data_IF_541290055983
#
_entry.id   IF_541290055983
#
_cell.length_a   1.000
_cell.length_b   1.000
_cell.length_c   1.000
_cell.angle_alpha   90.00
_cell.angle_beta   90.00
_cell.angle_gamma   90.00
#
_symmetry.space_group_name_H-M   'P 1'
#
loop_
_entity.id
_entity.type
_entity.pdbx_description
1 polymer ?
#
# COMPACT_ATOMS: atom_id res chain seq x y z
N UNK A 1 3.87 -4.87 -1.78
CA UNK A 1 3.43 -4.15 -0.91
C UNK A 1 3.73 -2.35 -0.79
N UNK A 2 3.16 -1.61 -0.16
CA UNK A 2 3.46 -0.44 0.59
C UNK A 2 4.32 -0.41 1.82
N UNK A 3 5.27 0.18 1.82
CA UNK A 3 6.00 0.32 3.22
C UNK A 3 6.30 1.97 3.29
N UNK A 4 6.21 2.47 4.41
CA UNK A 4 6.34 3.84 4.77
C UNK A 4 7.29 3.58 5.90
N UNK A 5 8.41 4.52 5.51
CA UNK A 5 9.77 4.95 6.86
C UNK A 5 8.83 6.35 7.72
N UNK A 6 8.49 6.28 8.33
CA UNK A 6 8.71 7.47 9.74
C UNK A 6 9.61 7.89 9.96
N UNK A 7 9.42 9.33 10.06
CA UNK A 7 10.86 10.20 10.93
C UNK A 7 10.64 10.00 11.80
N UNK A 8 11.87 9.83 12.87
CA UNK A 8 12.17 9.66 13.66
C UNK A 8 11.48 10.46 15.10
N UNK A 9 11.74 11.64 14.84
CA UNK A 9 10.70 12.89 15.53
C UNK A 9 9.21 12.05 15.64
N UNK A 10 8.84 11.52 15.25
CA UNK A 10 7.19 11.09 15.62
C UNK A 10 7.24 10.18 16.77
N UNK A 11 8.23 9.66 16.59
CA UNK A 11 8.58 8.43 17.73
C UNK A 11 9.09 8.61 18.54
N UNK A 12 9.91 9.59 18.89
CA UNK A 12 10.74 10.24 20.49
C UNK A 12 9.81 11.00 20.35
N UNK A 13 8.86 12.09 19.84
CA UNK A 13 7.45 12.86 20.72
C UNK A 13 6.53 11.45 21.38
N UNK A 14 5.62 10.95 20.87
CA UNK A 14 5.23 9.84 21.30
C UNK A 14 5.62 9.15 22.52
N UNK A 15 7.26 8.81 22.36
CA UNK A 15 7.74 7.98 23.42
C UNK A 15 7.88 8.66 24.52
N UNK A 16 8.42 9.97 24.60
CA UNK A 16 8.11 11.06 25.37
C UNK A 16 6.75 11.85 26.04
N UNK A 17 5.88 11.53 25.09
CA UNK A 17 4.31 12.26 25.54
C UNK A 17 3.78 10.61 26.21
N UNK A 18 3.94 9.51 25.97
CA UNK A 18 3.20 8.35 26.32
C UNK A 18 4.44 7.31 27.00
N UNK A 19 5.87 7.63 28.24
CA UNK A 19 6.26 7.31 28.71
C UNK A 19 6.11 5.97 29.24
N UNK A 20 5.13 5.04 29.74
CA UNK A 20 4.36 4.08 30.08
C UNK A 20 3.22 3.88 29.58
N UNK A 21 2.58 2.15 29.17
CA UNK A 21 3.49 1.48 29.67
C UNK A 21 4.86 1.38 28.42
N UNK A 22 6.14 0.78 28.55
CA UNK A 22 7.16 0.59 28.19
C UNK A 22 6.37 -0.34 26.33
N UNK A 23 7.40 0.11 25.71
CA UNK A 23 6.83 -0.04 23.96
C UNK A 23 5.50 0.29 23.56
N UNK A 24 4.65 1.09 24.41
CA UNK A 24 3.42 1.63 24.19
C UNK A 24 3.44 2.30 22.66
N UNK A 25 4.40 3.46 22.90
CA UNK A 25 4.26 4.78 21.48
C UNK A 25 4.93 3.42 20.42
N UNK A 26 5.70 2.46 20.27
CA UNK A 26 6.22 2.22 19.81
C UNK A 26 5.08 0.52 18.77
N UNK A 27 4.36 0.14 19.33
CA UNK A 27 3.63 -0.72 19.27
C UNK A 27 2.05 0.02 18.50
N UNK A 28 2.00 1.56 18.93
CA UNK A 28 0.63 2.71 18.46
C UNK A 28 1.03 2.76 17.07
N UNK A 29 2.14 3.20 17.07
CA UNK A 29 2.87 3.62 15.87
C UNK A 29 2.80 2.61 15.12
N UNK A 30 3.55 1.72 15.05
CA UNK A 30 3.57 0.02 13.82
C UNK A 30 2.10 -0.09 13.90
N UNK A 31 0.68 0.09 14.92
CA UNK A 31 -0.27 -0.24 14.48
C UNK A 31 -0.84 0.65 13.34
N UNK A 32 0.01 1.55 13.43
CA UNK A 32 -0.74 3.12 12.24
C UNK A 32 -0.34 3.05 10.94
N UNK A 33 1.04 3.08 11.08
CA UNK A 33 1.96 2.92 10.01
C UNK A 33 1.17 1.53 9.22
N UNK A 34 1.15 0.35 9.88
CA UNK A 34 0.04 -0.88 8.88
C UNK A 34 -1.10 -0.60 8.74
N UNK A 35 -1.79 0.18 9.46
CA UNK A 35 -3.18 0.44 8.84
C UNK A 35 -3.09 1.63 7.40
N UNK A 36 -2.02 2.64 7.70
CA UNK A 36 -1.63 3.57 6.81
C UNK A 36 -0.98 2.59 5.47
N UNK A 37 -0.37 1.48 5.62
CA UNK A 37 0.40 1.12 4.34
C UNK A 37 -0.88 0.43 3.44
N UNK A 38 -2.17 -0.17 4.36
CA UNK A 38 -2.93 -1.24 4.14
C UNK A 38 -3.33 -0.04 2.66
N UNK A 39 -4.26 0.84 3.70
CA UNK A 39 -4.69 2.19 2.89
C UNK A 39 -4.28 2.86 1.76
N UNK A 40 -2.57 3.16 1.70
CA UNK A 40 -1.94 3.70 0.60
C UNK A 40 -1.54 2.26 -0.01
N UNK A 41 -1.86 1.08 -0.33
CA UNK A 41 -1.83 -0.07 -1.15
C UNK A 41 -3.17 0.37 -2.05
N UNK A 42 -4.42 0.06 -1.39
CA UNK A 42 -5.60 0.53 -1.85
C UNK A 42 -5.50 0.89 -2.29
N UNK A 43 -5.22 2.34 -2.02
CA UNK A 43 -5.37 3.54 -3.26
C UNK A 43 -4.91 3.61 -4.54
N UNK A 44 -3.46 2.83 -4.49
CA UNK A 44 -2.82 2.75 -5.53
C UNK A 44 -3.01 1.42 -6.79
N UNK A 45 -4.30 0.73 -6.27
CA UNK A 45 -4.57 -0.21 -7.25
C UNK A 45 -6.10 0.22 -8.14
N UNK A 46 -6.65 1.53 -8.15
CA UNK A 46 -6.88 1.64 -8.46
C UNK A 46 -6.10 3.00 -9.40
N UNK A 47 -6.77 3.20 -10.58
CA UNK A 47 -6.87 4.65 -11.78
C UNK A 47 -6.61 5.41 -11.10
N UNK A 48 -5.88 6.20 -10.53
CA UNK A 48 -5.28 8.09 -9.81
C UNK A 48 -6.25 8.98 -11.32
N UNK A 49 -7.22 10.10 -10.79
CA UNK A 49 -7.39 10.34 -11.49
C UNK A 49 -6.84 11.83 -11.69
N UNK A 50 -6.28 12.98 -12.69
CA UNK A 50 -5.75 13.49 -13.36
C UNK A 50 -5.57 14.72 -12.02
N UNK A 51 -6.42 14.95 -11.23
CA UNK A 51 -6.26 15.67 -10.53
C UNK A 51 -5.32 15.18 -8.77
N UNK A 52 -5.75 13.99 -8.57
CA UNK A 52 -4.36 13.13 -7.95
C UNK A 52 -3.05 12.87 -8.12
N UNK A 53 -2.97 12.84 -8.97
CA UNK A 53 -1.53 12.51 -10.17
C UNK A 53 -0.89 14.03 -10.00
N UNK A 54 -1.53 14.93 -10.26
CA UNK A 54 -0.97 16.52 -10.68
C UNK A 54 -0.33 16.89 -8.43
N UNK A 55 -1.47 16.80 -8.04
CA UNK A 55 -1.05 17.08 -6.41
C UNK A 55 -0.30 15.68 -5.64
N UNK A 56 -0.16 14.70 -6.25
CA UNK A 56 0.07 13.23 -5.37
C UNK A 56 -0.67 12.52 -4.11
N UNK A 57 -1.62 12.61 -4.54
CA UNK A 57 -3.06 12.33 -3.37
C UNK A 57 -3.59 11.21 -3.74
N UNK A 58 -3.89 10.23 -2.49
CA UNK A 58 -4.29 8.85 -2.13
C UNK A 58 -5.75 9.62 -2.15
N UNK A 59 -6.77 8.20 -2.10
CA UNK A 59 -7.92 8.45 -1.49
C UNK A 59 -8.01 7.65 -0.35
N UNK A 60 -7.69 8.23 0.67
CA UNK A 60 -7.55 7.42 1.94
C UNK A 60 -8.88 8.18 3.27
N UNK A 61 -9.76 7.24 3.58
CA UNK A 61 -11.00 7.37 4.35
C UNK A 61 -9.94 7.52 5.61
N UNK A 62 -10.37 9.00 6.23
CA UNK A 62 -9.70 9.82 7.23
C UNK A 62 -10.42 8.93 8.67
N UNK A 63 -11.61 8.69 8.76
CA UNK A 63 -12.89 7.87 9.50
C UNK A 63 -12.14 6.54 9.81
N UNK A 64 -11.84 5.64 8.65
CA UNK A 64 -11.47 4.77 8.85
C UNK A 64 -10.02 4.29 9.61
N UNK A 65 -9.27 5.65 8.98
CA UNK A 65 -7.74 5.45 9.55
C UNK A 65 -7.57 5.73 10.80
N UNK A 66 -8.64 7.06 11.72
CA UNK A 66 -8.61 7.20 12.90
C UNK A 66 -9.23 5.90 13.66
N UNK A 67 -10.46 5.00 13.22
CA UNK A 67 -10.99 4.16 14.05
C UNK A 67 -9.83 3.11 13.91
N UNK A 68 -9.05 2.59 12.98
CA UNK A 68 -8.46 1.42 12.82
C UNK A 68 -7.06 1.64 13.37
N UNK A 69 -6.53 2.83 13.17
CA UNK A 69 -4.91 3.67 13.84
C UNK A 69 -4.97 3.30 15.00
N UNK A 70 -5.70 2.76 15.96
CA UNK A 70 -5.87 2.51 17.36
C UNK A 70 -5.87 3.67 18.38
N UNK A 71 -5.44 3.26 19.41
CA UNK A 71 -5.40 4.45 20.40
C UNK A 71 -4.36 4.32 21.38
N UNK A 72 -4.08 5.47 21.90
CA UNK A 72 -2.48 5.47 23.16
C UNK A 72 -2.89 6.19 24.59
N UNK A 73 -2.07 5.71 25.57
CA UNK A 73 -2.46 6.39 26.30
C UNK A 73 -3.09 5.95 27.49
N UNK A 74 -3.10 6.46 28.89
CA UNK A 74 -4.46 5.59 29.52
C UNK A 74 -5.80 5.90 29.13
N UNK A 75 -5.98 7.87 28.52
CA UNK A 75 -6.84 8.08 27.88
C UNK A 75 -7.56 7.26 26.96
N UNK A 76 -7.09 6.46 26.51
CA UNK A 76 -7.41 5.73 24.89
C UNK A 76 -7.84 7.00 23.73
N UNK A 77 -6.72 7.51 23.74
CA UNK A 77 -6.62 8.91 22.88
C UNK A 77 -6.30 8.00 21.39
N UNK A 78 -6.86 8.58 20.53
CA UNK A 78 -7.09 8.46 19.04
C UNK A 78 -5.70 8.92 18.74
N UNK A 79 -4.93 7.62 17.73
CA UNK A 79 -3.55 8.57 17.78
C UNK A 79 -3.45 8.83 16.46
N UNK A 80 -4.45 8.89 15.83
CA UNK A 80 -4.62 10.02 14.40
C UNK A 80 -4.57 11.43 15.21
N UNK A 81 -6.00 11.45 16.34
CA UNK A 81 -5.95 12.81 16.45
C UNK A 81 -4.94 13.22 17.07
N UNK A 82 -3.96 12.79 17.87
CA UNK A 82 -2.78 12.92 18.97
C UNK A 82 -1.90 13.40 18.10
N UNK A 83 -1.74 12.64 17.05
CA UNK A 83 -0.63 13.54 15.73
C UNK A 83 -0.81 14.42 15.07
N UNK A 84 -1.99 14.53 14.75
CA UNK A 84 -2.46 16.04 14.46
C UNK A 84 -2.87 17.25 15.02
N UNK A 85 -2.97 16.91 16.75
CA UNK A 85 -3.02 17.99 17.46
C UNK A 85 -1.69 18.10 17.72
N UNK A 86 -0.38 17.47 17.52
CA UNK A 86 1.35 17.68 17.81
C UNK A 86 2.09 18.39 16.67
N UNK A 87 1.14 18.55 15.31
CA UNK A 87 1.63 18.98 14.30
C UNK A 87 2.58 17.29 13.68
N UNK A 88 2.58 16.09 14.02
CA UNK A 88 2.69 14.95 13.71
C UNK A 88 2.36 13.84 12.77
N UNK A 89 1.28 14.66 11.78
CA UNK A 89 0.35 14.26 11.00
C UNK A 89 0.99 13.23 10.01
N UNK A 90 1.14 11.69 9.51
CA UNK A 90 1.47 11.51 8.31
C UNK A 90 0.95 11.90 7.02
N UNK A 91 -0.19 11.78 7.35
CA UNK A 91 -1.23 12.50 6.29
C UNK A 91 -1.78 13.48 6.22
N UNK A 92 -1.96 14.43 5.10
CA UNK A 92 -2.72 16.00 5.22
C UNK A 92 -4.06 16.03 4.33
N UNK A 93 -5.14 16.01 4.82
CA UNK A 93 -6.48 16.05 3.93
C UNK A 93 -6.38 17.35 3.18
N UNK A 94 -5.96 16.97 1.72
CA UNK A 94 -6.31 17.99 0.69
C UNK A 94 -7.54 18.30 -0.12
N UNK A 95 -8.32 17.17 0.23
CA UNK A 95 -9.58 17.25 -0.31
C UNK A 95 -10.70 16.32 1.13
N UNK A 96 -11.75 16.87 1.64
CA UNK A 96 -12.42 16.24 2.30
C UNK A 96 -13.50 15.77 1.45
N UNK A 97 -13.33 14.32 1.96
CA UNK A 97 -14.23 13.74 1.96
C UNK A 97 -15.90 13.97 2.19
N UNK A 98 -16.89 13.16 1.71
CA UNK A 98 -18.42 14.13 2.18
C UNK A 98 -19.25 12.93 1.74
N UNK A 99 -19.76 12.30 3.12
CA UNK A 99 -20.94 10.90 3.29
C UNK A 99 -22.06 11.18 2.17
N UNK A 100 -22.41 12.41 1.83
CA UNK A 100 -23.74 13.30 1.38
C UNK A 100 -23.44 12.70 -0.45
N UNK A 101 -22.14 12.48 -0.70
CA UNK A 101 -21.68 12.80 -2.10
C UNK A 101 -20.92 10.97 -2.06
N UNK A 102 -20.68 10.42 -0.91
CA UNK A 102 -20.02 8.91 -0.95
C UNK A 102 -18.51 9.49 -1.12
N UNK A 103 -17.81 10.02 -1.38
CA UNK A 103 -16.75 10.70 -1.52
C UNK A 103 -15.76 10.17 -0.34
N UNK A 104 -14.48 9.42 -0.76
CA UNK A 104 -13.44 9.20 0.39
C UNK A 104 -12.53 10.32 -0.02
N UNK A 105 -11.89 10.83 1.32
CA UNK A 105 -10.78 12.30 1.46
C UNK A 105 -9.59 11.94 0.85
N UNK A 106 -9.47 12.68 0.32
CA UNK A 106 -7.98 12.65 -1.00
C UNK A 106 -6.67 13.34 -0.06
N UNK A 107 -5.80 12.64 0.45
CA UNK A 107 -4.96 12.93 1.58
C UNK A 107 -3.32 13.24 0.52
N UNK A 108 -2.68 13.61 0.84
CA UNK A 108 -0.95 13.78 0.52
C UNK A 108 -0.54 13.09 1.96
N UNK A 109 0.63 12.71 1.40
CA UNK A 109 2.01 12.37 2.60
C UNK A 109 2.71 13.40 3.47
N UNK A 110 2.70 13.51 4.42
CA UNK A 110 3.26 14.63 4.78
C UNK A 110 5.37 14.49 4.99
N UNK A 111 5.87 15.60 4.63
CA UNK A 111 7.29 15.41 4.80
C UNK A 111 7.89 14.15 5.71
N UNK A 112 6.94 14.32 6.89
CA UNK A 112 7.70 12.89 7.94
C UNK A 112 7.42 11.61 7.21
N UNK A 113 7.10 11.51 6.25
CA UNK A 113 7.07 9.97 5.92
C UNK A 113 7.67 9.87 4.31
N UNK A 114 8.48 8.43 4.01
CA UNK A 114 9.35 8.14 2.96
C UNK A 114 8.02 6.77 2.74
N UNK A 115 7.55 7.14 1.43
CA UNK A 115 6.94 6.02 0.78
C UNK A 115 7.75 5.09 0.00
N UNK A 116 7.60 3.74 -0.03
CA UNK A 116 8.44 2.53 -0.55
C UNK A 116 7.40 1.39 -1.32
N UNK A 117 7.49 2.10 -2.75
CA UNK A 117 6.44 0.72 -3.40
C UNK A 117 7.20 -0.99 -4.04
N UNK A 118 6.73 -1.16 -3.08
CA UNK A 118 7.81 -2.72 -3.35
C UNK A 118 7.00 -3.31 -5.01
N UNK A 119 5.98 -3.37 -5.27
CA UNK A 119 5.68 -3.56 -6.67
C UNK A 119 5.66 -2.75 -7.79
N UNK A 120 6.73 -1.57 -7.38
CA UNK A 120 7.22 -0.69 -8.27
C UNK A 120 8.10 -1.46 -9.32
N UNK A 121 8.18 -1.42 -10.79
CA UNK A 121 8.93 -2.02 -11.40
C UNK A 121 10.25 -1.06 -11.58
N UNK A 122 11.78 -1.30 -11.79
CA UNK A 122 13.10 -0.67 -12.17
C UNK A 122 13.33 -0.94 -13.74
N UNK A 123 13.07 0.22 -14.34
CA UNK A 123 13.81 -0.82 -16.12
C UNK A 123 14.67 -0.58 -16.18
N UNK A 124 15.96 0.07 -14.91
CA UNK A 124 17.31 -0.36 -14.66
C UNK A 124 17.47 -1.56 -14.18
N UNK A 125 16.61 -2.05 -13.83
CA UNK A 125 16.78 -3.55 -13.10
C UNK A 125 16.53 -4.56 -13.84
N UNK A 126 15.52 -3.97 -14.85
CA UNK A 126 14.87 -5.77 -16.17
C UNK A 126 15.99 -5.49 -17.38
N UNK A 127 16.76 -4.09 -17.48
CA UNK A 127 17.54 -4.11 -18.29
C UNK A 127 19.00 -4.54 -18.21
N UNK A 128 19.36 -4.39 -17.04
CA UNK A 128 20.10 -5.12 -16.60
C UNK A 128 20.29 -6.81 -15.86
N UNK A 129 19.30 -7.35 -16.62
CA UNK A 129 19.12 -8.75 -16.03
C UNK A 129 19.13 -9.42 -17.36
N UNK A 130 20.21 -10.46 -17.15
CA UNK A 130 20.95 -11.24 -18.34
C UNK A 130 20.58 -12.57 -18.42
N UNK A 131 19.49 -13.44 -17.76
CA UNK A 131 19.04 -14.64 -17.97
C UNK A 131 17.72 -14.34 -17.29
N UNK A 132 16.84 -15.65 -18.11
CA UNK A 132 15.25 -15.97 -17.36
C UNK A 132 15.01 -16.17 -16.04
N UNK A 133 15.90 -16.72 -15.49
CA UNK A 133 15.78 -17.10 -14.09
C UNK A 133 16.24 -15.81 -13.30
N UNK A 134 17.25 -15.00 -13.53
CA UNK A 134 16.71 -13.79 -12.75
C UNK A 134 15.54 -13.06 -12.90
N UNK A 135 15.43 -12.89 -13.97
CA UNK A 135 13.88 -12.07 -14.92
C UNK A 135 13.13 -13.20 -13.62
N UNK A 136 12.13 -14.39 -13.88
CA UNK A 136 11.58 -14.95 -12.94
C UNK A 136 12.15 -14.30 -11.43
N UNK A 137 12.88 -14.49 -10.92
CA UNK A 137 13.60 -14.22 -9.69
C UNK A 137 12.61 -12.99 -9.13
N UNK A 138 13.43 -11.81 -10.10
CA UNK A 138 12.95 -10.48 -9.78
C UNK A 138 11.21 -10.11 -9.96
N UNK A 139 11.00 -10.98 -10.59
CA UNK A 139 8.89 -10.69 -10.97
C UNK A 139 7.94 -11.44 -10.22
N UNK A 140 8.73 -12.56 -10.20
CA UNK A 140 7.67 -13.63 -9.17
C UNK A 140 7.97 -12.96 -7.63
N UNK A 141 9.37 -12.60 -7.21
CA UNK A 141 9.33 -12.20 -5.79
C UNK A 141 9.79 -13.45 -5.03
N UNK A 142 9.11 -12.99 -3.62
CA UNK A 142 9.55 -14.21 -2.47
C UNK A 142 8.22 -14.68 -2.43
N UNK A 143 8.07 -15.74 -1.62
CA UNK A 143 6.79 -16.67 -1.24
C UNK A 143 6.17 -15.64 -0.85
N UNK A 144 6.64 -15.03 0.46
CA UNK A 144 6.12 -14.84 2.00
C UNK A 144 5.30 -13.07 1.30
N UNK A 145 5.85 -12.51 0.43
CA UNK A 145 5.58 -11.37 0.00
C UNK A 145 4.33 -11.62 -0.82
N UNK A 146 4.37 -12.92 -1.62
CA UNK A 146 3.19 -13.14 -2.12
C UNK A 146 1.81 -13.33 -1.79
N UNK A 147 2.37 -14.29 -0.77
CA UNK A 147 1.14 -14.98 0.99
C UNK A 147 0.33 -13.18 1.60
N UNK A 148 1.39 -12.40 1.73
CA UNK A 148 1.05 -11.22 2.54
C UNK A 148 0.21 -10.06 1.29
N UNK A 149 0.37 -10.53 -0.54
CA UNK A 149 -0.20 -9.84 -0.87
C UNK A 149 -2.01 -10.18 -1.32
N UNK A 150 -1.42 -11.68 -1.17
CA UNK A 150 -3.19 -12.56 -1.51
C UNK A 150 -3.83 -12.56 -0.15
N UNK A 151 -3.48 -12.02 0.60
CA UNK A 151 -4.20 -11.67 2.32
C UNK A 151 -4.89 -10.70 2.55
N UNK A 152 -4.18 -9.47 1.51
CA UNK A 152 -4.23 -8.55 1.67
C UNK A 152 -5.82 -7.97 1.06
N UNK A 153 -5.66 -8.55 -0.58
CA UNK A 153 -5.86 -8.63 -1.64
C UNK A 153 -7.89 -9.08 -1.38
N UNK A 154 -7.53 -10.43 -0.59
CA UNK A 154 -8.62 -11.85 -0.76
C UNK A 154 -8.59 -11.81 0.98
N UNK A 155 -8.85 -11.31 2.11
CA UNK A 155 -8.98 -11.33 3.43
C UNK A 155 -9.60 -12.59 3.93
N UNK A 156 -10.90 -13.04 2.77
CA UNK A 156 -12.07 -13.52 3.09
C UNK A 156 -11.40 -15.30 2.75
N UNK A 157 -10.18 -15.34 2.39
CA UNK A 157 -9.59 -16.55 2.34
C UNK A 157 -8.93 -17.36 3.53
N UNK A 158 -9.63 -17.73 3.97
CA UNK A 158 -9.67 -18.27 5.70
C UNK A 158 -8.14 -19.32 5.08
N UNK A 159 -7.51 -19.26 5.74
CA UNK A 159 -6.10 -20.24 6.23
C UNK A 159 -6.47 -21.14 5.96
N UNK A 160 -7.40 -22.16 5.73
CA UNK A 160 -8.04 -23.76 5.69
C UNK A 160 -9.42 -23.36 5.04
N UNK A 161 -9.78 -22.52 4.46
CA UNK A 161 -10.30 -23.10 3.10
C UNK A 161 -9.88 -24.39 2.09
N UNK A 162 -10.78 -25.15 2.00
CA UNK A 162 -10.99 -25.91 1.16
C UNK A 162 -11.11 -25.85 0.08
N UNK A 163 -10.52 -26.66 -1.19
CA UNK A 163 -11.08 -26.23 -2.35
C UNK A 163 -12.64 -26.26 -3.13
N UNK A 164 -13.19 -27.11 -2.34
CA UNK A 164 -14.82 -26.63 -2.92
C UNK A 164 -14.94 -25.01 -2.32
N UNK A 165 -14.76 -24.64 -1.10
CA UNK A 165 -15.05 -23.15 -0.73
C UNK A 165 -14.46 -22.35 -0.79
N UNK A 166 -13.54 -22.41 -2.02
CA UNK A 166 -12.56 -21.54 -2.80
C UNK A 166 -13.89 -21.29 -4.41
N UNK A 167 -13.85 -22.33 -4.56
CA UNK A 167 -14.59 -22.71 -6.06
C UNK A 167 -16.14 -21.69 -5.91
N UNK A 168 -16.51 -22.04 -4.41
CA UNK A 168 -17.85 -21.80 -4.28
C UNK A 168 -17.43 -19.61 -3.98
N UNK A 169 -16.31 -19.39 -3.45
CA UNK A 169 -15.95 -17.79 -3.37
C UNK A 169 -15.48 -17.45 -4.81
N UNK A 170 -15.40 -17.82 -5.67
CA UNK A 170 -14.07 -17.20 -6.93
C UNK A 170 -14.06 -17.96 -7.78
N UNK A 171 -14.32 -17.52 -9.22
CA UNK A 171 -13.86 -18.18 -10.65
C UNK A 171 -12.63 -17.74 -10.81
N UNK A 172 -11.91 -18.98 -10.68
CA UNK A 172 -10.83 -19.49 -11.32
C UNK A 172 -10.60 -19.66 -12.36
N UNK A 173 -9.43 -18.77 -13.01
CA UNK A 173 -9.28 -18.04 -14.40
C UNK A 173 -7.83 -18.85 -15.01
N UNK A 174 -7.30 -19.38 -15.74
CA UNK A 174 -6.08 -19.91 -15.81
C UNK A 174 -5.48 -18.86 -16.56
N UNK A 175 -3.77 -18.53 -16.38
CA UNK A 175 -3.54 -17.62 -16.79
C UNK A 175 -1.93 -18.19 -16.95
N UNK A 176 -1.69 -17.47 -18.42
CA UNK A 176 -0.52 -17.71 -18.72
C UNK A 176 0.88 -16.87 -18.66
N UNK A 177 1.54 -17.33 -17.57
CA UNK A 177 2.28 -16.58 -16.96
C UNK A 177 3.68 -16.30 -18.02
N UNK A 178 3.88 -16.78 -18.60
CA UNK A 178 5.30 -16.21 -19.47
C UNK A 178 4.58 -15.22 -20.10
N UNK A 179 3.15 -15.41 -21.08
CA UNK A 179 2.87 -14.13 -21.53
C UNK A 179 2.67 -13.01 -20.35
N UNK A 180 2.40 -13.41 -19.60
CA UNK A 180 2.30 -11.81 -18.55
C UNK A 180 3.64 -11.91 -17.84
N UNK A 181 4.55 -12.62 -18.11
CA UNK A 181 6.14 -12.13 -17.97
C UNK A 181 6.31 -11.30 -18.71
N UNK A 182 6.09 -11.65 -20.17
CA UNK A 182 6.80 -10.92 -21.52
C UNK A 182 6.26 -9.67 -21.70
N UNK A 183 4.85 -9.93 -21.01
CA UNK A 183 3.52 -8.49 -21.35
C UNK A 183 4.28 -7.39 -20.35
N UNK A 184 5.00 -7.54 -19.42
CA UNK A 184 5.99 -6.91 -17.99
C UNK A 184 7.23 -6.67 -19.03
N UNK A 185 7.85 -7.24 -19.35
CA UNK A 185 9.47 -6.91 -19.89
C UNK A 185 8.89 -5.93 -20.83
N UNK A 186 7.62 -6.17 -22.07
CA UNK A 186 7.91 -4.99 -22.95
C UNK A 186 7.19 -3.95 -22.96
N UNK A 187 5.91 -3.93 -21.80
CA UNK A 187 5.70 -2.58 -21.05
C UNK A 187 6.73 -1.68 -20.34
N UNK A 188 7.86 -2.19 -20.06
CA UNK A 188 8.93 -1.62 -19.20
C UNK A 188 10.06 -1.06 -20.27
N UNK A 189 10.28 -1.78 -21.33
CA UNK A 189 11.61 -1.39 -21.94
C UNK A 189 10.65 -0.87 -23.60
N UNK A 190 10.01 -1.28 -23.65
CA UNK A 190 9.58 -0.80 -25.33
C UNK A 190 8.38 0.07 -25.49
N UNK A 191 7.48 -0.23 -24.33
CA UNK A 191 6.09 1.04 -24.51
C UNK A 191 5.90 2.17 -24.54
N UNK A 192 6.38 2.78 -25.76
CA UNK A 192 7.25 4.98 -25.52
C UNK A 192 5.65 5.35 -25.36
N UNK A 193 4.83 4.86 -26.62
CA UNK A 193 3.61 5.18 -26.75
C UNK A 193 2.35 5.59 -25.45
N UNK A 194 2.60 4.39 -24.09
CA UNK A 194 1.99 4.24 -23.11
C UNK A 194 2.67 5.47 -22.07
N UNK A 195 1.39 6.50 -21.69
CA UNK A 195 1.23 7.54 -20.20
C UNK A 195 2.35 6.62 -18.90
N UNK A 196 2.97 7.34 -18.73
CA UNK A 196 3.82 6.61 -17.40
C UNK A 196 3.06 6.15 -16.89
N UNK A 197 1.97 6.94 -16.12
CA UNK A 197 0.74 6.34 -15.38
C UNK A 197 -0.12 5.17 -15.43
N UNK A 198 -0.10 5.07 -17.04
CA UNK A 198 -0.97 4.28 -17.77
C UNK A 198 -0.15 2.67 -17.64
N UNK A 199 1.32 3.14 -17.93
CA UNK A 199 2.36 1.69 -18.03
C UNK A 199 2.36 1.33 -16.56
N UNK A 200 2.82 2.26 -15.41
CA UNK A 200 2.80 1.62 -13.94
C UNK A 200 1.56 1.20 -13.50
N UNK A 201 0.36 1.22 -13.77
CA UNK A 201 -0.43 0.94 -13.68
C UNK A 201 -1.04 -0.53 -14.04
N UNK A 202 -0.39 -1.07 -15.40
CA UNK A 202 -0.79 -2.12 -15.50
C UNK A 202 0.53 -2.85 -15.57
N UNK A 203 1.74 -2.30 -15.11
CA UNK A 203 2.59 -3.36 -14.29
C UNK A 203 2.44 -3.60 -12.86
N UNK A 204 1.68 -2.39 -12.29
CA UNK A 204 1.25 -3.24 -11.02
C UNK A 204 0.08 -4.26 -10.77
N UNK A 205 -0.20 -4.10 -12.22
CA UNK A 205 -2.04 -5.45 -12.36
C UNK A 205 -0.86 -6.77 -12.75
N UNK A 206 -0.48 -6.61 -13.69
CA UNK A 206 1.05 -7.80 -14.06
C UNK A 206 1.37 -8.33 -12.90
N UNK A 207 2.25 -7.60 -12.16
CA UNK A 207 2.79 -8.52 -10.86
C UNK A 207 1.78 -8.84 -9.76
N UNK A 208 0.68 -7.98 -9.48
CA UNK A 208 -0.13 -8.65 -8.67
C UNK A 208 -0.73 -10.25 -8.82
N UNK A 209 -0.94 -9.83 -10.72
CA UNK A 209 -1.11 -11.71 -11.70
C UNK A 209 -0.39 -12.61 -11.07
N UNK A 210 1.18 -12.63 -10.87
CA UNK A 210 1.65 -13.46 -10.88
C UNK A 210 2.58 -13.70 -9.46
N UNK A 211 1.48 -12.70 -8.38
CA UNK A 211 2.08 -12.99 -7.31
C UNK A 211 1.13 -13.83 -6.51
#
# INVERSE_FOLDING_TARGET
>A
MIKITVDAKVYQALSLAFPKPANSAHRALAKYIRVLENKLFKSLHFAATPLQQKLDLFTISLKELANEGGQIGPQKMVLHRWLRENNLSLVEPVILGSNLTGGVSQCRLTELVTMVDTLAIEETILTSISSDRELDQYLGGDEFSSYQLVNLLYPEIKRRASDAELDDLFDVLPVDVESVKSYIVWLSTEAELITLQKKNQALRQARIILA
#
